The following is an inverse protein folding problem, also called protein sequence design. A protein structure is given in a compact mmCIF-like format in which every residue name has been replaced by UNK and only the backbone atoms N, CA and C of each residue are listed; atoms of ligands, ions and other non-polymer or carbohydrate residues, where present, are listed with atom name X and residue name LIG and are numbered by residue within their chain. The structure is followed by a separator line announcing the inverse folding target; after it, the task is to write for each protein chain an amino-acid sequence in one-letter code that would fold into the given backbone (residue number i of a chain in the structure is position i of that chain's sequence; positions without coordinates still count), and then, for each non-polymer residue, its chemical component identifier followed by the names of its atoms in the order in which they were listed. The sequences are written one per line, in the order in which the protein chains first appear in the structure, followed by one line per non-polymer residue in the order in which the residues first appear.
data_IF_350372107411
#
_entry.id   IF_350372107411
#
_cell.length_a   1.000
_cell.length_b   1.000
_cell.length_c   1.000
_cell.angle_alpha   90.00
_cell.angle_beta   90.00
_cell.angle_gamma   90.00
#
_symmetry.space_group_name_H-M   'P 1'
#
loop_
_entity.id
_entity.type
_entity.pdbx_description
1 polymer ?
#
# COMPACT_ATOMS: atom_id res chain seq x y z
N UNK A 1 4.80 1.51 -33.40
CA UNK A 1 5.14 0.38 -32.70
C UNK A 1 4.29 0.36 -31.37
N UNK A 2 2.75 -0.11 -30.77
CA UNK A 2 2.09 0.12 -29.57
C UNK A 2 2.77 -0.58 -28.62
N UNK A 3 3.21 0.31 -27.42
CA UNK A 3 3.90 0.02 -26.83
C UNK A 3 3.00 -1.30 -25.77
N UNK A 4 3.58 -2.27 -25.36
CA UNK A 4 2.97 -3.61 -24.48
C UNK A 4 2.80 -3.37 -23.10
N UNK A 5 1.75 -3.67 -22.92
CA UNK A 5 1.54 -3.70 -21.04
C UNK A 5 0.56 -3.06 -20.56
N UNK A 6 -0.39 -2.68 -20.60
CA UNK A 6 -1.65 -2.67 -20.21
C UNK A 6 -2.24 -3.53 -19.73
N UNK A 7 -1.95 -4.51 -18.94
CA UNK A 7 -1.98 -6.10 -18.51
C UNK A 7 -3.57 -5.57 -17.59
N UNK A 8 -4.73 -5.53 -18.15
CA UNK A 8 -5.46 -6.24 -17.55
C UNK A 8 -5.70 -6.69 -16.03
N UNK A 9 -5.20 -6.19 -15.08
CA UNK A 9 -5.73 -6.74 -13.81
C UNK A 9 -7.17 -7.42 -13.82
N UNK A 10 -6.99 -8.57 -13.87
CA UNK A 10 -7.84 -9.93 -14.00
C UNK A 10 -9.23 -9.66 -12.52
N UNK A 11 -10.19 -9.49 -13.12
CA UNK A 11 -11.19 -9.71 -12.19
C UNK A 11 -11.60 -10.98 -11.68
N UNK A 12 -10.69 -11.11 -10.53
CA UNK A 12 -11.12 -12.35 -9.62
C UNK A 12 -12.02 -11.76 -8.46
N UNK A 13 -13.40 -12.95 -8.63
CA UNK A 13 -14.16 -12.47 -7.58
C UNK A 13 -14.04 -13.22 -6.49
N UNK A 14 -13.69 -13.06 -5.20
CA UNK A 14 -13.78 -13.61 -4.31
C UNK A 14 -13.84 -12.77 -2.85
N UNK A 15 -14.98 -13.11 -2.17
CA UNK A 15 -15.54 -11.79 -1.16
C UNK A 15 -14.57 -12.20 -0.03
N UNK A 16 -13.29 -11.47 0.09
CA UNK A 16 -13.03 -10.58 1.54
C UNK A 16 -12.05 -9.18 1.14
N UNK A 17 -12.91 -8.35 1.02
CA UNK A 17 -12.48 -6.80 0.53
C UNK A 17 -11.83 -6.50 1.70
N UNK A 18 -10.12 -6.59 1.39
CA UNK A 18 -9.14 -6.36 1.74
C UNK A 18 -8.60 -4.73 0.74
N UNK A 19 -8.96 -3.88 1.01
CA UNK A 19 -8.63 -2.34 0.49
C UNK A 19 -7.21 -1.76 1.20
N UNK A 20 -6.17 -1.45 0.14
CA UNK A 20 -4.98 -0.57 0.71
C UNK A 20 -5.02 0.59 -0.04
N UNK A 21 -4.86 1.79 0.36
CA UNK A 21 -4.92 2.70 -0.26
C UNK A 21 -3.60 3.60 0.04
N UNK A 22 -2.86 3.81 -0.89
CA UNK A 22 -1.06 4.21 -0.71
C UNK A 22 -1.65 5.57 -1.40
N UNK A 23 -1.00 6.85 -0.49
CA UNK A 23 -0.80 8.58 -0.92
C UNK A 23 0.20 8.94 -0.48
N UNK A 24 0.93 9.04 -1.86
CA UNK A 24 2.43 10.17 -2.02
C UNK A 24 2.55 11.59 -1.60
N UNK A 25 3.18 12.09 -1.04
CA UNK A 25 3.05 13.14 -0.04
C UNK A 25 4.32 13.84 -0.69
N UNK A 26 4.79 14.75 -1.50
CA UNK A 26 6.27 16.18 -1.97
C UNK A 26 5.30 17.37 -1.57
N UNK A 27 6.25 17.82 -0.41
CA UNK A 27 6.14 19.35 -0.59
C UNK A 27 4.57 19.82 -0.11
N UNK A 28 3.68 18.84 1.06
CA UNK A 28 2.58 19.51 1.10
C UNK A 28 1.61 18.96 -0.06
N UNK A 29 1.71 18.46 -1.30
CA UNK A 29 1.46 18.11 -2.39
C UNK A 29 0.87 16.77 -2.55
N UNK A 30 -0.16 16.00 -2.42
CA UNK A 30 -0.46 14.66 -3.24
C UNK A 30 -0.07 14.85 -4.08
N UNK A 31 1.44 14.10 -4.69
CA UNK A 31 2.20 13.75 -5.96
C UNK A 31 1.32 12.83 -6.65
N UNK A 32 1.10 11.44 -6.28
CA UNK A 32 0.57 10.29 -6.53
C UNK A 32 -0.76 9.72 -5.23
N UNK A 33 -1.76 9.08 -5.65
CA UNK A 33 -2.80 7.79 -4.83
C UNK A 33 -2.94 6.89 -5.87
N UNK A 34 -3.01 5.80 -5.16
CA UNK A 34 -3.26 4.58 -5.72
C UNK A 34 -3.96 3.43 -4.28
N UNK A 35 -4.38 2.74 -5.43
CA UNK A 35 -5.48 1.99 -3.87
C UNK A 35 -5.04 0.25 -5.23
N UNK A 36 -4.58 -0.28 -4.13
CA UNK A 36 -4.71 -1.85 -4.31
C UNK A 36 -5.63 -2.58 -3.34
N UNK A 37 -6.25 -3.54 -4.04
CA UNK A 37 -7.59 -4.41 -3.76
C UNK A 37 -6.76 -5.87 -3.49
N UNK A 38 -6.69 -6.79 -2.38
CA UNK A 38 -5.66 -7.74 -2.52
C UNK A 38 -7.38 -8.86 -1.69
N UNK A 39 -7.65 -9.86 -2.44
CA UNK A 39 -8.84 -10.79 -2.13
C UNK A 39 -8.43 -11.98 -1.22
N UNK A 40 -6.70 -12.24 -0.87
CA UNK A 40 -6.31 -13.49 -0.53
C UNK A 40 -6.58 -13.50 0.84
N UNK A 41 -6.93 -15.07 1.43
CA UNK A 41 -6.78 -15.29 3.17
C UNK A 41 -5.39 -15.36 2.75
N UNK A 42 -4.88 -14.04 3.97
CA UNK A 42 -3.40 -14.11 4.14
C UNK A 42 -3.50 -12.86 5.74
N UNK A 43 -2.45 -13.00 6.26
CA UNK A 43 -2.17 -12.11 7.30
C UNK A 43 -2.27 -10.54 6.91
N UNK A 44 -2.78 -10.26 7.90
CA UNK A 44 -3.09 -8.61 7.56
C UNK A 44 -1.45 -8.13 7.01
N UNK A 45 -0.68 -8.44 8.08
CA UNK A 45 0.51 -8.19 6.82
C UNK A 45 0.64 -8.47 5.34
N UNK A 46 1.07 -9.51 5.46
CA UNK A 46 1.23 -10.10 4.56
C UNK A 46 0.35 -9.53 3.10
N UNK A 47 -1.09 -9.09 3.46
CA UNK A 47 -1.97 -8.72 2.41
C UNK A 47 -1.72 -7.40 1.99
N UNK A 48 -0.97 -6.27 3.35
CA UNK A 48 -0.44 -5.03 3.09
C UNK A 48 0.95 -5.02 2.55
N UNK A 49 1.69 -6.08 2.71
CA UNK A 49 2.74 -6.00 2.03
C UNK A 49 2.63 -6.67 0.61
N UNK A 50 1.92 -7.23 -0.21
CA UNK A 50 1.30 -8.03 -1.18
C UNK A 50 0.66 -6.17 -2.22
N UNK A 51 0.13 -5.28 -1.15
CA UNK A 51 -0.89 -4.28 -1.58
C UNK A 51 0.71 -2.95 -1.76
N UNK A 52 1.11 -2.94 -0.94
CA UNK A 52 2.15 -1.72 -0.72
C UNK A 52 3.31 -2.30 -1.89
N UNK A 53 3.92 -3.61 -2.31
CA UNK A 53 4.70 -3.87 -3.19
C UNK A 53 4.03 -3.98 -4.24
N UNK A 54 2.89 -3.83 -4.99
CA UNK A 54 2.30 -3.31 -6.10
C UNK A 54 2.02 -1.42 -6.33
N UNK A 55 1.55 -0.86 -5.06
CA UNK A 55 1.91 0.46 -5.03
C UNK A 55 3.15 0.63 -5.24
N UNK A 56 4.42 0.34 -4.41
CA UNK A 56 5.71 0.22 -5.25
C UNK A 56 6.24 0.62 -6.34
N UNK A 57 5.53 -0.43 -7.11
CA UNK A 57 5.79 -1.07 -8.28
C UNK A 57 5.20 0.15 -9.35
N UNK A 58 3.89 0.42 -8.87
CA UNK A 58 3.16 1.31 -9.95
C UNK A 58 3.86 3.18 -9.73
N UNK A 59 4.36 2.94 -8.53
CA UNK A 59 4.64 4.49 -8.38
C UNK A 59 6.12 4.74 -8.81
N UNK A 60 6.94 3.14 -9.08
CA UNK A 60 8.29 3.42 -9.73
C UNK A 60 9.31 3.69 -8.64
N UNK A 61 8.92 3.20 -7.09
CA UNK A 61 9.82 3.28 -5.90
C UNK A 61 9.80 1.99 -5.47
N UNK A 62 11.10 2.12 -4.93
CA UNK A 62 11.70 1.08 -3.79
C UNK A 62 10.92 0.95 -3.21
N UNK A 63 11.13 -0.08 -2.19
CA UNK A 63 9.98 -1.01 -1.10
C UNK A 63 10.89 -0.15 -0.10
N UNK A 64 9.88 0.45 0.70
CA UNK A 64 10.26 0.72 2.11
C UNK A 64 10.13 -0.01 3.26
N UNK A 65 10.99 0.52 4.24
CA UNK A 65 12.19 -0.46 5.59
C UNK A 65 10.84 -0.45 6.40
N UNK A 66 10.56 -1.21 6.52
CA UNK A 66 9.08 -1.47 7.94
C UNK A 66 10.05 -1.05 9.07
N UNK A 67 10.54 -0.12 9.54
CA UNK A 67 10.72 -0.14 11.20
C UNK A 67 9.94 -0.09 12.14
N UNK A 68 10.25 -0.99 13.44
CA UNK A 68 9.26 -1.23 14.64
C UNK A 68 8.12 -0.31 14.71
N UNK A 69 8.71 1.38 14.73
CA UNK A 69 7.65 1.92 14.75
C UNK A 69 6.24 1.85 14.07
N UNK A 70 6.67 1.55 12.91
CA UNK A 70 5.78 1.51 11.78
C UNK A 70 4.98 0.08 11.59
N UNK A 71 5.67 -0.96 12.14
CA UNK A 71 4.63 -2.07 12.28
C UNK A 71 3.85 -2.06 13.85
N UNK A 72 4.48 -1.25 14.84
CA UNK A 72 3.74 -1.09 15.74
C UNK A 72 2.27 0.19 15.59
N UNK A 73 2.82 1.09 14.46
CA UNK A 73 1.57 2.24 14.55
C UNK A 73 0.74 1.50 13.47
N UNK A 74 0.92 0.98 12.76
CA UNK A 74 0.00 0.10 11.72
C UNK A 74 -0.78 -1.26 12.26
N UNK A 75 -0.22 -1.95 13.50
CA UNK A 75 -0.77 -2.88 14.60
C UNK A 75 -2.11 -2.32 15.03
N UNK A 76 -1.76 -0.56 15.48
CA UNK A 76 -3.00 -0.39 16.27
C UNK A 76 -3.82 0.68 15.69
N UNK A 77 -3.37 1.33 14.33
CA UNK A 77 -4.46 2.15 13.23
C UNK A 77 -4.84 1.58 12.61
N UNK A 78 -4.29 0.57 11.41
CA UNK A 78 -4.58 0.20 9.88
C UNK A 78 -3.70 0.82 8.91
N UNK A 79 -3.20 2.01 9.82
CA UNK A 79 -2.44 3.07 8.68
C UNK A 79 -0.70 3.35 9.22
N UNK A 80 0.03 3.55 8.19
CA UNK A 80 1.47 3.96 8.99
C UNK A 80 1.96 4.92 7.73
N UNK A 81 3.41 5.22 8.02
CA UNK A 81 3.74 6.44 7.07
C UNK A 81 5.40 5.82 7.08
N UNK A 82 5.55 5.86 5.69
CA UNK A 82 6.87 5.71 5.58
C UNK A 82 7.90 7.20 4.98
N UNK A 83 8.47 8.01 5.86
CA UNK A 83 9.12 8.56 5.61
C UNK A 83 10.26 8.46 4.64
N UNK A 84 11.09 9.26 3.84
CA UNK A 84 12.11 9.32 3.48
C UNK A 84 13.28 8.59 4.33
N UNK A 85 13.50 8.85 5.79
CA UNK A 85 14.57 7.67 6.75
C UNK A 85 13.64 6.15 6.46
N UNK A 86 12.41 5.84 5.70
CA UNK A 86 12.19 4.30 5.72
C UNK A 86 13.16 3.67 4.23
N UNK A 87 13.18 5.06 3.62
CA UNK A 87 14.04 4.31 1.97
C UNK A 87 15.55 4.67 2.24
N UNK A 88 15.99 3.23 1.62
CA UNK A 88 17.57 2.77 1.49
C UNK A 88 18.29 3.90 0.30
N UNK A 89 17.30 4.27 -0.78
CA UNK A 89 17.40 5.40 -1.75
C UNK A 89 17.03 6.43 -1.59
N UNK A 90 17.43 7.97 -2.46
CA UNK A 90 17.33 9.31 -2.16
C UNK A 90 16.05 9.14 -3.02
N UNK A 91 14.46 9.52 -2.07
CA UNK A 91 13.37 9.27 -3.02
C UNK A 91 12.83 10.74 -3.05
N UNK A 92 12.43 11.37 -3.81
CA UNK A 92 11.72 12.64 -4.25
C UNK A 92 10.70 12.82 -3.43
N UNK A 93 10.37 12.29 -2.84
CA UNK A 93 8.85 12.46 -2.07
C UNK A 93 9.06 12.56 -0.79
N UNK A 94 8.21 13.26 0.12
CA UNK A 94 8.49 13.70 1.71
C UNK A 94 7.86 12.12 2.42
N UNK A 95 6.92 11.57 2.14
CA UNK A 95 6.38 10.15 2.48
C UNK A 95 5.55 9.56 1.69
N UNK A 96 5.19 8.67 1.95
CA UNK A 96 4.57 7.61 1.47
C UNK A 96 3.61 7.39 3.20
N UNK A 97 2.23 7.55 2.97
CA UNK A 97 1.04 7.30 3.48
C UNK A 97 0.38 5.93 3.27
N UNK A 98 0.42 4.80 3.76
CA UNK A 98 -0.23 4.08 3.09
C UNK A 98 -1.62 3.56 4.38
N UNK A 99 -3.07 3.65 4.47
CA UNK A 99 -3.93 3.22 5.19
C UNK A 99 -4.86 2.07 4.86
N UNK A 100 -5.09 1.21 5.58
CA UNK A 100 -6.34 -0.02 5.42
C UNK A 100 -7.53 0.98 5.19
N UNK A 101 -8.37 1.23 4.05
CA UNK A 101 -9.37 1.86 3.99
C UNK A 101 -10.69 0.44 4.13
N UNK A 102 -10.08 -0.57 3.63
CA UNK A 102 -11.75 -1.86 3.93
C UNK A 102 -10.81 -2.74 4.36
N UNK A 103 -10.97 -3.30 5.80
CA UNK A 103 -10.88 -4.64 6.11
C UNK A 103 -12.23 -5.23 6.39
N UNK A 104 -12.24 -6.54 5.95
CA UNK A 104 -13.42 -7.22 6.37
C UNK A 104 -14.17 -7.14 7.33
N UNK A 105 -14.77 -6.04 8.32
CA UNK A 105 -16.00 -6.49 9.45
C UNK A 105 -16.88 -7.17 9.67
N UNK A 106 -16.70 -8.33 9.25
CA UNK A 106 -17.37 -9.62 10.36
C UNK A 106 -18.02 -8.40 11.78
N UNK A 107 -18.58 -7.52 11.89
CA UNK A 107 -19.13 -7.37 12.96
C UNK A 107 -19.89 -8.62 13.78
N UNK A 108 -18.58 -8.91 14.92
CA UNK A 108 -18.98 -9.98 15.59
C UNK A 108 -20.72 -9.70 16.38
N UNK A 109 -21.34 -10.71 16.42
CA UNK A 109 -22.76 -10.12 17.11
C UNK A 109 -22.51 -10.19 19.05
#
# INVERSE_FOLDING_TARGET
MPNSLNRIKGRKEGSTMFRLWGKLFKSNRLLRDTVSCNDKEDTRTHKVFQCLEEICYELDLEKPIWLDKNIQDFKYHDKTRFYQDNFIEHVDFDYLEIEVIEEDVTIQP
#
